data_IF_945628901433
#
_entry.id   IF_945628901433
#
_cell.length_a   1.000
_cell.length_b   1.000
_cell.length_c   1.000
_cell.angle_alpha   90.00
_cell.angle_beta   90.00
_cell.angle_gamma   90.00
#
_symmetry.space_group_name_H-M   'P 1'
#
loop_
_entity.id
_entity.type
_entity.pdbx_description
1 polymer ?
#
# COMPACT_ATOMS: atom_id res chain seq x y z
N UNK A 1 -6.91 -30.38 -10.90
CA UNK A 1 -7.01 -28.97 -10.00
C UNK A 1 -8.36 -28.45 -9.96
N UNK A 2 -9.31 -28.16 -9.30
CA UNK A 2 -10.22 -27.91 -9.26
C UNK A 2 -10.75 -26.31 -8.99
N UNK A 3 -11.25 -25.27 -9.65
CA UNK A 3 -11.36 -24.09 -9.61
C UNK A 3 -11.48 -23.75 -8.32
N UNK A 4 -12.50 -24.44 -7.65
CA UNK A 4 -12.74 -24.08 -6.18
C UNK A 4 -11.32 -24.35 -4.96
N UNK A 5 -10.19 -23.92 -5.40
CA UNK A 5 -8.75 -24.34 -5.29
C UNK A 5 -8.32 -22.74 -5.39
N UNK A 6 -8.18 -22.51 -6.23
CA UNK A 6 -7.88 -20.85 -6.93
C UNK A 6 -8.75 -20.01 -6.31
N UNK A 7 -10.09 -20.02 -5.53
CA UNK A 7 -10.47 -18.93 -5.14
C UNK A 7 -10.60 -19.06 -4.06
N UNK A 8 -9.61 -19.97 -2.62
CA UNK A 8 -9.63 -20.10 -1.53
C UNK A 8 -8.08 -19.59 -1.31
N UNK A 9 -7.12 -19.63 -2.28
CA UNK A 9 -5.83 -18.65 -2.53
C UNK A 9 -6.32 -17.40 -2.67
N UNK A 10 -6.58 -16.15 -1.69
CA UNK A 10 -6.99 -15.33 -1.95
C UNK A 10 -5.63 -14.31 -2.17
N UNK A 11 -5.08 -14.50 -3.55
CA UNK A 11 -3.80 -13.96 -3.58
C UNK A 11 -4.24 -12.60 -4.02
N UNK A 12 -4.12 -11.57 -2.99
CA UNK A 12 -4.71 -10.22 -3.92
C UNK A 12 -4.18 -9.98 -5.21
N UNK A 13 -4.97 -9.38 -6.10
CA UNK A 13 -4.43 -9.15 -7.56
C UNK A 13 -3.28 -7.75 -7.49
N UNK A 14 -2.57 -8.23 -8.24
CA UNK A 14 -1.06 -7.43 -8.72
C UNK A 14 -1.53 -6.62 -9.34
N UNK A 15 -1.70 -5.27 -8.83
CA UNK A 15 -2.00 -3.84 -9.79
C UNK A 15 -0.62 -3.35 -11.01
N UNK A 16 0.49 -3.60 -10.33
CA UNK A 16 2.10 -3.44 -10.69
C UNK A 16 2.89 -4.27 -9.89
N UNK A 17 3.99 -4.46 -11.21
CA UNK A 17 5.13 -4.75 -10.70
C UNK A 17 6.23 -4.32 -11.17
N UNK A 18 7.39 -3.86 -10.10
CA UNK A 18 8.48 -2.83 -10.21
C UNK A 18 9.39 -3.31 -9.83
N UNK A 19 10.77 -2.83 -9.67
CA UNK A 19 12.09 -3.09 -9.63
C UNK A 19 12.63 -2.37 -8.66
N UNK A 20 13.28 -2.41 -7.60
CA UNK A 20 13.46 -1.22 -6.57
C UNK A 20 15.22 -1.36 -6.04
N UNK A 21 16.34 -0.95 -6.49
CA UNK A 21 17.49 -1.40 -5.89
C UNK A 21 17.81 -2.99 -6.49
N UNK A 22 16.89 -3.34 -6.97
CA UNK A 22 17.22 -4.50 -7.54
C UNK A 22 16.80 -5.93 -7.48
N UNK A 23 15.82 -5.34 -6.50
CA UNK A 23 14.76 -6.26 -5.79
C UNK A 23 13.41 -6.30 -6.42
N UNK A 24 12.81 -7.20 -6.87
CA UNK A 24 11.42 -7.34 -7.57
C UNK A 24 9.92 -6.88 -6.41
N UNK A 25 9.37 -5.94 -6.32
CA UNK A 25 8.29 -5.96 -5.74
C UNK A 25 6.60 -5.93 -6.03
N UNK A 26 6.20 -6.59 -5.85
CA UNK A 26 4.53 -6.08 -6.69
C UNK A 26 3.67 -5.14 -5.88
N UNK A 27 3.41 -4.26 -6.43
CA UNK A 27 1.96 -3.53 -5.33
C UNK A 27 1.08 -4.19 -5.84
N UNK A 28 0.27 -4.32 -4.77
CA UNK A 28 -1.07 -5.37 -4.76
C UNK A 28 -2.06 -4.25 -4.66
N UNK A 29 -3.77 -4.90 -5.10
CA UNK A 29 -4.82 -4.52 -4.50
C UNK A 29 -5.33 -4.34 -3.42
N UNK A 30 -5.17 -3.37 -2.16
CA UNK A 30 -5.43 -3.43 -0.80
C UNK A 30 -7.00 -4.13 -1.06
N UNK A 31 -7.42 -4.79 0.16
CA UNK A 31 -9.07 -4.64 0.71
C UNK A 31 -9.71 -3.75 1.35
N UNK A 32 -10.98 -3.34 1.73
CA UNK A 32 -10.97 -2.52 2.37
C UNK A 32 -11.40 -2.70 3.88
N UNK A 33 -10.67 -3.79 4.46
CA UNK A 33 -10.25 -3.66 6.14
C UNK A 33 -8.55 -3.43 5.61
N UNK A 34 -7.94 -3.19 5.01
CA UNK A 34 -6.83 -3.09 5.19
C UNK A 34 -6.37 -1.14 5.12
N UNK A 35 -7.63 -0.51 3.89
CA UNK A 35 -7.88 0.49 3.90
C UNK A 35 -8.18 1.45 5.44
N UNK A 36 -9.43 0.74 5.78
CA UNK A 36 -9.78 1.29 7.07
C UNK A 36 -8.76 1.42 8.52
N UNK A 37 -7.82 0.04 8.48
CA UNK A 37 -7.19 -0.18 9.43
C UNK A 37 -6.01 0.98 9.28
N UNK A 38 -5.44 1.11 8.12
CA UNK A 38 -4.07 1.93 7.76
C UNK A 38 -4.71 3.43 8.27
N UNK A 39 -6.12 3.92 8.34
CA UNK A 39 -6.87 5.20 8.60
C UNK A 39 -6.61 5.36 9.69
N UNK A 40 -7.45 3.82 10.37
CA UNK A 40 -7.24 3.99 12.13
C UNK A 40 -6.29 4.27 12.69
N UNK A 41 -5.34 3.47 12.32
CA UNK A 41 -4.05 3.35 13.27
C UNK A 41 -3.13 5.22 12.56
N UNK A 42 -3.57 5.63 11.33
CA UNK A 42 -2.82 7.28 10.85
C UNK A 42 -3.64 8.22 12.30
N UNK A 43 -5.01 7.32 12.06
CA UNK A 43 -6.04 8.95 13.26
C UNK A 43 -4.99 8.99 14.51
N UNK A 44 -4.81 7.42 14.84
CA UNK A 44 -4.25 6.95 16.19
C UNK A 44 -2.95 7.77 16.54
N UNK A 45 -2.00 7.52 15.37
CA UNK A 45 -1.20 8.41 15.40
C UNK A 45 -0.85 10.10 15.63
N UNK A 46 -1.87 10.36 14.96
CA UNK A 46 -2.34 12.11 15.06
C UNK A 46 -1.40 12.53 13.68
N UNK A 47 -1.67 11.77 12.89
CA UNK A 47 -1.40 11.74 11.27
C UNK A 47 -2.65 12.52 10.55
N UNK A 48 -3.82 12.32 10.90
CA UNK A 48 -4.67 12.83 10.18
C UNK A 48 -5.72 14.12 11.15
N UNK A 49 -6.19 15.13 10.61
CA UNK A 49 -7.26 15.45 10.38
C UNK A 49 -8.59 15.14 10.88
N UNK A 50 -9.60 15.62 11.46
CA UNK A 50 -10.50 15.03 11.80
C UNK A 50 -11.52 15.07 10.02
N UNK A 51 -11.11 15.98 9.31
CA UNK A 51 -11.39 15.62 8.19
C UNK A 51 -10.83 14.80 7.03
N UNK A 52 -9.61 14.21 7.59
CA UNK A 52 -9.29 12.56 7.05
C UNK A 52 -8.18 13.28 6.36
N UNK A 53 -7.86 14.40 6.33
CA UNK A 53 -6.35 15.24 5.65
C UNK A 53 -5.22 14.98 7.05
N UNK A 54 -3.83 14.91 5.96
CA UNK A 54 -2.56 15.12 6.69
C UNK A 54 -3.22 16.14 7.75
N UNK A 55 -1.87 16.28 8.79
CA UNK A 55 -2.00 16.94 9.75
C UNK A 55 -0.61 17.65 9.14
N UNK A 56 0.41 17.36 8.36
CA UNK A 56 1.47 18.54 7.97
C UNK A 56 2.79 17.65 7.18
N UNK A 57 3.35 17.80 6.12
CA UNK A 57 4.20 17.71 5.10
C UNK A 57 5.14 16.69 5.64
N UNK A 58 5.05 16.09 6.88
CA UNK A 58 5.62 14.65 7.62
C UNK A 58 4.38 13.89 7.90
N UNK A 59 3.21 14.17 8.10
CA UNK A 59 1.98 13.09 8.17
C UNK A 59 1.78 12.68 6.60
N UNK A 60 1.93 13.36 5.61
CA UNK A 60 1.69 12.97 4.36
C UNK A 60 2.84 11.81 3.87
N UNK A 61 4.10 12.59 4.60
CA UNK A 61 4.72 11.03 3.99
C UNK A 61 4.88 10.30 4.70
N UNK A 62 4.72 10.30 5.96
CA UNK A 62 3.72 9.15 6.73
C UNK A 62 2.79 7.93 6.30
N UNK A 63 2.30 8.76 5.69
CA UNK A 63 1.18 8.21 5.00
C UNK A 63 1.34 7.52 3.88
N UNK A 64 2.03 8.00 3.14
CA UNK A 64 2.65 7.55 2.18
C UNK A 64 3.44 5.70 2.20
N UNK A 65 4.18 5.86 3.39
CA UNK A 65 4.75 4.97 4.06
C UNK A 65 3.84 3.62 4.42
N UNK A 66 2.75 3.85 5.40
CA UNK A 66 2.14 3.18 5.92
C UNK A 66 1.22 2.98 4.66
N UNK A 67 0.58 3.16 2.99
CA UNK A 67 0.65 2.77 2.21
C UNK A 67 1.24 1.84 1.79
N UNK A 68 2.63 1.81 1.70
CA UNK A 68 3.48 1.08 1.32
C UNK A 68 3.39 -0.13 1.97
N UNK A 69 3.74 -0.43 3.22
CA UNK A 69 3.61 -1.34 3.95
C UNK A 69 2.13 -1.88 3.82
N UNK A 70 1.42 -1.42 3.98
CA UNK A 70 0.33 -1.91 2.80
C UNK A 70 0.16 -3.06 2.09
N UNK A 71 0.65 -2.38 1.07
CA UNK A 71 0.56 -2.50 -0.62
C UNK A 71 1.57 -3.31 -1.22
N UNK A 72 2.78 -3.32 -0.65
CA UNK A 72 4.41 -3.76 -1.03
C UNK A 72 4.53 -5.09 -0.42
N UNK A 73 4.58 -6.29 -1.70
CA UNK A 73 4.95 -7.38 -1.74
C UNK A 73 6.22 -7.95 -2.14
N UNK A 74 7.43 -8.75 -1.57
CA UNK A 74 8.03 -9.73 -2.28
C UNK A 74 7.52 -9.98 -3.86
N UNK A 75 8.17 -9.81 -5.26
CA UNK A 75 7.32 -10.51 -6.09
C UNK A 75 7.28 -11.93 -5.97
N UNK A 76 8.85 -12.69 -5.54
CA UNK A 76 9.12 -13.89 -5.55
C UNK A 76 7.99 -14.81 -4.85
N UNK A 77 8.41 -14.33 -3.43
CA UNK A 77 7.62 -15.05 -1.75
C UNK A 77 6.13 -14.54 -2.05
N UNK A 78 5.54 -13.48 -2.14
CA UNK A 78 4.40 -12.67 -2.63
C UNK A 78 3.81 -12.44 -0.86
N UNK A 79 5.21 -12.43 -0.23
CA UNK A 79 5.06 -11.76 1.51
C UNK A 79 5.31 -10.21 1.14
N UNK A 80 4.43 -9.88 1.92
CA UNK A 80 4.73 -8.48 2.70
C UNK A 80 6.48 -7.78 2.74
N UNK A 81 7.02 -6.76 2.41
CA UNK A 81 8.06 -6.53 1.99
C UNK A 81 8.52 -5.90 3.57
N UNK A 82 7.43 -5.33 3.98
CA UNK A 82 7.23 -4.35 5.21
C UNK A 82 6.36 -4.88 6.19
N UNK A 83 6.58 -4.49 7.80
CA UNK A 83 6.09 -4.65 9.13
C UNK A 83 6.07 -3.01 9.42
N UNK A 84 4.36 -2.94 10.08
CA UNK A 84 4.16 -1.74 10.65
C UNK A 84 4.62 -0.97 11.09
N UNK A 85 6.01 -1.33 11.69
CA UNK A 85 7.15 -0.99 12.45
C UNK A 85 8.50 -0.50 12.28
N UNK A 86 8.48 -0.82 10.45
CA UNK A 86 9.32 0.01 9.68
C UNK A 86 9.34 1.17 8.80
N UNK A 87 7.83 1.79 9.34
CA UNK A 87 7.35 3.15 8.89
C UNK A 87 8.77 3.97 9.36
N UNK A 88 9.44 4.33 10.04
CA UNK A 88 10.22 5.52 10.38
C UNK A 88 11.89 5.12 9.30
N UNK A 89 12.09 4.15 9.49
CA UNK A 89 12.85 3.54 8.20
C UNK A 89 12.57 3.83 6.81
N UNK A 90 11.17 3.83 6.67
CA UNK A 90 10.98 3.97 4.77
C UNK A 90 10.56 5.17 4.85
N UNK A 91 10.58 6.07 5.79
CA UNK A 91 10.52 7.70 5.31
C UNK A 91 11.95 8.02 5.03
N UNK A 92 13.39 7.54 5.58
CA UNK A 92 14.41 7.71 4.67
C UNK A 92 14.75 7.08 3.46
N UNK A 93 13.65 6.43 3.12
CA UNK A 93 14.13 5.70 1.84
C UNK A 93 13.93 6.82 0.86
N UNK A 94 14.80 7.29 -0.38
CA UNK A 94 14.67 8.18 -0.96
C UNK A 94 13.42 7.85 -2.55
N UNK A 95 13.23 6.16 -2.57
CA UNK A 95 12.63 5.45 -3.94
C UNK A 95 11.35 5.82 -3.06
N UNK A 96 10.75 6.38 -1.82
CA UNK A 96 8.97 5.80 -1.69
C UNK A 96 8.39 7.14 -2.22
N UNK A 97 8.97 8.33 -2.62
CA UNK A 97 8.51 9.39 -3.44
C UNK A 97 8.25 9.23 -4.83
N UNK A 98 9.50 8.70 -5.40
CA UNK A 98 9.31 8.12 -7.02
C UNK A 98 8.20 7.39 -7.18
N UNK A 99 7.40 6.50 -6.38
CA UNK A 99 6.47 5.52 -6.12
C UNK A 99 5.28 6.47 -5.39
N UNK A 100 4.76 7.49 -5.70
CA UNK A 100 3.96 7.61 -4.73
C UNK A 100 2.93 8.14 -5.01
N UNK A 101 2.63 8.35 -6.98
CA UNK A 101 1.61 8.09 -7.43
C UNK A 101 0.92 6.49 -7.88
N UNK A 102 2.17 5.74 -7.95
CA UNK A 102 1.50 4.45 -8.12
C UNK A 102 1.02 3.99 -6.77
N UNK A 103 1.73 4.22 -5.78
CA UNK A 103 1.05 4.12 -4.12
C UNK A 103 -0.09 4.39 -3.40
N UNK A 104 -0.41 5.81 -3.96
CA UNK A 104 -1.42 6.38 -3.78
C UNK A 104 -2.69 6.03 -4.84
N UNK A 105 -2.90 6.07 -5.90
CA UNK A 105 -3.96 5.48 -7.00
C UNK A 105 -3.94 4.32 -6.56
N UNK A 106 -3.58 3.15 -6.24
CA UNK A 106 -3.73 1.18 -5.74
C UNK A 106 -4.23 2.01 -4.59
N UNK A 107 -4.07 3.00 -3.49
CA UNK A 107 -4.66 3.78 -2.60
C UNK A 107 -5.79 4.28 -2.50
N UNK A 108 -6.46 4.49 -3.50
CA UNK A 108 -7.80 5.84 -3.85
C UNK A 108 -8.44 4.81 -5.21
N UNK A 109 -8.02 3.96 -5.56
CA UNK A 109 -8.99 3.82 -6.81
C UNK A 109 -10.47 3.54 -6.59
N UNK A 110 -10.77 4.66 -7.39
CA UNK A 110 -12.54 4.66 -7.69
C UNK A 110 -12.95 3.59 -8.16
N UNK A 111 -14.64 3.33 -8.22
CA UNK A 111 -14.74 2.50 -8.81
C UNK A 111 -14.96 2.62 -10.49
N UNK A 112 -15.25 3.62 -11.19
CA UNK A 112 -14.51 4.20 -12.29
C UNK A 112 -13.45 3.91 -12.70
N UNK A 113 -12.32 4.02 -12.37
CA UNK A 113 -11.37 3.29 -12.72
C UNK A 113 -11.18 1.66 -12.49
N UNK A 114 -12.20 0.96 -11.79
CA UNK A 114 -12.11 -0.63 -11.81
C UNK A 114 -12.44 -0.98 -12.54
N UNK A 115 -13.29 -0.10 -13.80
CA UNK A 115 -14.24 -0.72 -14.96
C UNK A 115 -12.87 -0.87 -15.99
N UNK A 116 -11.85 -0.09 -15.93
CA UNK A 116 -10.99 -0.17 -16.78
C UNK A 116 -11.48 0.73 -18.58
N UNK A 117 -12.54 1.68 -18.58
CA UNK A 117 -12.24 2.26 -19.18
C UNK A 117 -10.84 3.20 -19.56
#
# INVERSE_FOLDING_TARGET
MSNKHKLLAKNRRVMKSVEIDGVKVNIIKPTMGDRLRLIEQARAAGEMTEQNEPTGDRAGARMLARIAVCVMNDAETGRPMFAVNDLDELLDESWLEDFATDLTDVFNVTEGQMRGK
#
